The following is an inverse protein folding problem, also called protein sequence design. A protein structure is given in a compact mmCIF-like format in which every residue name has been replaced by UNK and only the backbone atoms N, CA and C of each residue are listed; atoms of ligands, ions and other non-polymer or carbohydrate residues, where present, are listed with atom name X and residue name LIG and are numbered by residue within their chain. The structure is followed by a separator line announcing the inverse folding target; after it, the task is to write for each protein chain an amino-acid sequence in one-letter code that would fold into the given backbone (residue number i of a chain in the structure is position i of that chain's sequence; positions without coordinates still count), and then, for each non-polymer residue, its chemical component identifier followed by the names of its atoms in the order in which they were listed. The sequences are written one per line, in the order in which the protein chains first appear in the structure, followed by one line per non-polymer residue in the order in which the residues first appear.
data_IF_239904124955
#
_entry.id   IF_239904124955
#
_cell.length_a   1.000
_cell.length_b   1.000
_cell.length_c   1.000
_cell.angle_alpha   90.00
_cell.angle_beta   90.00
_cell.angle_gamma   90.00
#
_symmetry.space_group_name_H-M   'P 1'
#
loop_
_entity.id
_entity.type
_entity.pdbx_description
1 polymer ?
#
# COMPACT_ATOMS: atom_id res chain seq x y z
N UNK A 1 4.92 6.34 13.43
CA UNK A 1 5.44 5.16 12.45
C UNK A 1 5.00 4.51 11.53
N UNK A 2 5.27 3.95 10.44
CA UNK A 2 4.72 3.45 9.72
C UNK A 2 4.42 2.00 9.46
N UNK A 3 3.77 1.17 9.65
CA UNK A 3 3.01 -0.36 9.77
C UNK A 3 2.68 -0.63 8.41
N UNK A 4 3.37 -1.15 8.02
CA UNK A 4 2.84 -1.57 6.32
C UNK A 4 2.98 -3.17 5.90
N UNK A 5 1.71 -3.20 5.60
CA UNK A 5 1.16 -4.80 4.83
C UNK A 5 1.03 -4.67 3.71
N UNK A 6 1.40 -5.96 3.33
CA UNK A 6 1.88 -6.55 1.71
C UNK A 6 1.09 -7.48 1.40
N UNK A 7 -0.14 -7.64 0.79
CA UNK A 7 -0.65 -8.42 0.26
C UNK A 7 -0.23 -9.19 -1.13
N UNK A 8 0.43 -10.19 -1.21
CA UNK A 8 0.41 -10.85 -2.94
C UNK A 8 0.07 -11.87 -2.80
N UNK A 9 -0.43 -12.08 -4.09
CA UNK A 9 -0.33 -13.68 -4.48
C UNK A 9 0.35 -15.09 -3.99
N UNK A 10 2.16 -14.32 -4.04
CA UNK A 10 2.85 -15.49 -3.84
C UNK A 10 4.02 -14.82 -2.91
N UNK A 11 4.58 -15.46 -2.36
CA UNK A 11 5.35 -15.43 -0.75
C UNK A 11 6.78 -14.53 -1.60
N UNK A 12 7.41 -14.79 -2.58
CA UNK A 12 7.93 -13.99 -3.39
C UNK A 12 7.52 -12.67 -4.09
N UNK A 13 6.61 -12.41 -4.16
CA UNK A 13 6.31 -11.77 -4.76
C UNK A 13 6.23 -10.22 -3.42
N UNK A 14 5.49 -10.84 -2.41
CA UNK A 14 5.52 -10.14 -1.61
C UNK A 14 6.73 -9.41 -0.31
N UNK A 15 7.66 -10.44 -0.78
CA UNK A 15 8.87 -10.23 -0.18
C UNK A 15 9.77 -8.96 -1.11
N UNK A 16 9.68 -9.37 -2.34
CA UNK A 16 10.17 -8.41 -3.69
C UNK A 16 9.90 -6.59 -2.93
N UNK A 17 8.29 -7.10 -2.85
CA UNK A 17 7.46 -5.53 -2.44
C UNK A 17 7.97 -4.96 -1.15
N UNK A 18 8.53 -6.18 0.07
CA UNK A 18 8.51 -5.34 1.08
C UNK A 18 10.34 -5.00 1.32
N UNK A 19 11.04 -5.87 0.53
CA UNK A 19 12.22 -5.13 0.42
C UNK A 19 12.72 -4.37 -0.42
N UNK A 20 11.70 -3.89 -1.27
CA UNK A 20 11.41 -2.13 -2.48
C UNK A 20 11.05 -1.01 -1.51
N UNK A 21 10.13 -1.17 -1.06
CA UNK A 21 9.69 -0.44 0.43
C UNK A 21 10.66 -0.07 1.09
N UNK A 22 11.02 -1.13 1.99
CA UNK A 22 12.26 -0.80 2.87
C UNK A 22 13.68 -0.27 2.61
N UNK A 23 14.00 -0.39 1.05
CA UNK A 23 14.99 -0.07 0.69
C UNK A 23 14.64 1.91 -0.05
N UNK A 24 13.34 2.03 -0.23
CA UNK A 24 12.76 3.26 -0.18
C UNK A 24 13.11 3.74 0.94
N UNK A 25 11.85 3.62 1.79
CA UNK A 25 12.54 4.26 3.30
C UNK A 25 13.41 4.13 3.61
N UNK A 26 14.66 3.93 3.41
CA UNK A 26 16.05 3.65 4.23
C UNK A 26 16.68 4.86 3.82
N UNK A 27 16.12 5.10 2.15
CA UNK A 27 16.75 6.47 1.25
C UNK A 27 16.10 8.09 1.78
N UNK A 28 15.17 7.77 2.80
CA UNK A 28 14.40 9.04 3.31
C UNK A 28 14.41 8.93 4.54
N UNK A 29 15.23 7.76 5.41
CA UNK A 29 15.70 7.46 6.96
C UNK A 29 14.54 7.23 7.19
N UNK A 30 13.76 6.66 7.02
CA UNK A 30 12.45 6.23 7.69
C UNK A 30 12.88 4.75 7.45
N UNK A 31 11.82 3.82 8.70
CA UNK A 31 12.09 2.46 8.82
C UNK A 31 10.93 1.73 9.24
N UNK A 32 10.04 1.91 8.30
CA UNK A 32 8.55 1.48 8.50
C UNK A 32 8.96 -0.41 8.90
N UNK A 33 8.01 -0.67 9.53
CA UNK A 33 7.39 -2.07 9.74
C UNK A 33 6.82 -2.50 8.88
N UNK A 34 7.28 -3.62 8.44
CA UNK A 34 6.36 -4.28 6.60
C UNK A 34 6.35 -5.69 6.90
N UNK A 35 4.93 -6.21 7.09
CA UNK A 35 4.64 -7.55 6.89
C UNK A 35 4.03 -8.28 5.49
N UNK A 36 4.36 -8.92 4.93
CA UNK A 36 4.02 -9.48 3.72
C UNK A 36 3.09 -10.85 4.12
N UNK A 37 2.05 -11.06 3.46
CA UNK A 37 1.17 -11.89 3.59
C UNK A 37 0.94 -12.56 1.56
N UNK A 38 0.90 -13.71 1.95
CA UNK A 38 0.43 -14.49 0.55
C UNK A 38 -1.35 -15.24 1.20
N UNK A 39 -1.83 -14.86 2.37
CA UNK A 39 -2.84 -15.27 2.57
C UNK A 39 -4.15 -14.79 2.51
N UNK A 40 -4.86 -14.47 2.14
CA UNK A 40 -5.75 -13.71 2.00
C UNK A 40 -6.46 -13.79 3.82
N UNK A 41 -6.73 -14.70 4.04
CA UNK A 41 -7.67 -14.66 5.10
C UNK A 41 -6.50 -14.26 6.27
N UNK A 42 -5.52 -14.60 6.54
CA UNK A 42 -4.11 -14.20 7.74
C UNK A 42 -4.12 -12.64 7.37
N UNK A 43 -4.51 -12.34 6.36
CA UNK A 43 -4.47 -10.84 6.34
C UNK A 43 -5.16 -10.09 6.49
N UNK A 44 -6.38 -10.23 6.80
CA UNK A 44 -7.18 -9.46 7.33
C UNK A 44 -7.68 -10.31 8.82
N UNK A 45 -7.33 -11.38 9.19
CA UNK A 45 -7.16 -11.80 10.81
C UNK A 45 -6.17 -10.56 11.18
N UNK A 46 -5.13 -10.24 10.79
CA UNK A 46 -4.28 -9.61 11.23
C UNK A 46 -4.50 -7.95 11.20
N UNK A 47 -5.12 -7.90 10.24
CA UNK A 47 -5.25 -5.92 10.24
C UNK A 47 -6.93 -5.76 11.11
N UNK A 48 -7.86 -6.77 11.47
CA UNK A 48 -8.79 -6.41 12.42
C UNK A 48 -8.23 -6.38 13.72
N UNK A 49 -7.14 -7.15 14.14
CA UNK A 49 -6.41 -6.89 15.76
C UNK A 49 -5.26 -5.74 15.59
N UNK A 50 -4.98 -5.48 14.52
CA UNK A 50 -4.03 -4.33 14.96
C UNK A 50 -4.28 -3.70 13.14
N UNK A 51 -4.53 -2.65 12.80
CA UNK A 51 -4.86 -2.19 11.50
C UNK A 51 -3.44 -1.36 11.08
N UNK A 52 -2.95 -1.71 9.79
CA UNK A 52 -1.88 -1.14 9.24
C UNK A 52 -1.93 0.79 8.89
N UNK A 53 -1.01 1.28 9.13
CA UNK A 53 -1.15 2.65 8.34
C UNK A 53 -1.44 2.71 6.66
N UNK A 54 -0.34 1.57 5.97
CA UNK A 54 -0.65 1.61 4.94
C UNK A 54 -0.37 -0.09 4.44
N UNK A 55 -1.15 -0.16 3.41
CA UNK A 55 -0.57 -1.53 2.75
C UNK A 55 -0.95 -0.98 1.16
N UNK A 56 0.02 -2.47 0.82
CA UNK A 56 0.19 -2.84 -0.76
C UNK A 56 -0.59 -4.21 -0.87
N UNK A 57 -1.67 -3.79 -2.04
CA UNK A 57 -2.47 -5.16 -2.46
C UNK A 57 -2.03 -5.13 -3.98
N UNK A 58 -1.41 -6.40 -3.70
CA UNK A 58 -0.86 -6.72 -5.38
C UNK A 58 -1.78 -8.22 -6.03
N UNK A 59 -2.54 -8.10 -5.73
CA UNK A 59 -3.56 -9.69 -6.04
C UNK A 59 -4.30 -9.01 -7.65
N UNK A 60 -4.04 -10.20 -8.54
CA UNK A 60 -4.74 -10.20 -9.99
C UNK A 60 -6.05 -9.83 -9.89
N UNK A 61 -7.03 -9.35 -11.26
CA UNK A 61 -8.26 -9.51 -11.33
C UNK A 61 -9.02 -8.74 -10.05
N UNK A 62 -10.19 -10.11 -10.53
CA UNK A 62 -11.46 -9.23 -9.04
C UNK A 62 -11.08 -9.88 -7.83
N UNK A 63 -10.09 -10.42 -7.59
CA UNK A 63 -9.91 -10.95 -6.07
C UNK A 63 -8.91 -9.84 -5.47
N UNK A 64 -8.37 -8.72 -6.10
CA UNK A 64 -7.50 -7.34 -6.26
C UNK A 64 -8.61 -6.43 -5.54
N UNK A 65 -9.78 -6.56 -6.53
CA UNK A 65 -10.68 -5.49 -6.02
C UNK A 65 -11.59 -5.73 -4.78
N UNK A 66 -12.04 -6.83 -4.39
CA UNK A 66 -12.79 -7.70 -3.62
C UNK A 66 -11.93 -6.94 -2.16
N UNK A 67 -10.22 -7.54 -2.26
CA UNK A 67 -9.57 -7.21 -1.29
C UNK A 67 -9.45 -5.82 -0.50
N UNK A 68 -9.47 -4.60 -1.40
CA UNK A 68 -9.34 -3.60 -1.80
C UNK A 68 -11.03 -2.75 -0.92
N UNK A 69 -11.80 -3.40 -1.80
CA UNK A 69 -12.86 -2.76 -1.38
C UNK A 69 -13.37 -3.32 0.46
N UNK A 70 -12.51 -4.57 0.51
CA UNK A 70 -12.92 -4.96 1.94
C UNK A 70 -12.03 -4.37 2.78
N UNK A 71 -10.74 -4.28 2.45
CA UNK A 71 -10.08 -3.36 3.33
C UNK A 71 -10.37 -1.82 3.69
N UNK A 72 -10.69 -1.14 2.70
CA UNK A 72 -11.37 0.04 2.62
C UNK A 72 -12.49 0.15 3.96
N UNK A 73 -13.02 -0.90 3.93
CA UNK A 73 -14.29 -1.01 4.72
C UNK A 73 -14.10 -0.94 5.85
N UNK A 74 -13.28 -1.98 6.64
CA UNK A 74 -12.66 -2.56 8.01
C UNK A 74 -11.61 -1.27 8.27
N UNK A 75 -10.70 -0.93 7.57
CA UNK A 75 -9.79 0.50 8.02
C UNK A 75 -9.98 1.71 6.86
N UNK A 76 -11.01 2.56 7.53
CA UNK A 76 -11.15 3.28 6.11
C UNK A 76 -10.19 4.45 6.55
N UNK A 77 -8.91 4.98 7.35
CA UNK A 77 -7.61 5.56 7.21
C UNK A 77 -6.73 5.15 7.06
N UNK A 78 -6.83 3.56 6.29
CA UNK A 78 -5.40 2.97 6.01
C UNK A 78 -5.13 3.71 4.42
N UNK A 79 -3.74 4.29 4.24
CA UNK A 79 -3.13 4.55 2.91
C UNK A 79 -2.81 3.17 1.74
N UNK A 80 -3.39 3.07 0.64
CA UNK A 80 -3.82 1.68 0.21
C UNK A 80 -2.36 2.33 -1.72
N UNK A 81 -1.82 1.10 -1.67
CA UNK A 81 -1.22 1.10 -3.24
C UNK A 81 -1.86 -0.32 -3.84
N UNK A 82 -2.24 -0.17 -4.50
CA UNK A 82 -3.32 -0.96 -5.60
C UNK A 82 -2.46 -1.18 -6.70
N UNK A 83 -2.17 -2.80 -7.10
CA UNK A 83 -0.95 -3.00 -8.05
C UNK A 83 -2.02 -4.67 -8.54
N UNK A 84 -2.71 -4.21 -10.23
CA UNK A 84 -3.66 -5.39 -10.81
C UNK A 84 -2.97 -5.43 -12.15
N UNK A 85 -3.47 -6.02 -12.78
CA UNK A 85 -3.08 -6.83 -13.96
C UNK A 85 -4.84 -6.26 -15.08
N UNK A 86 -5.41 -5.97 -14.70
CA UNK A 86 -6.76 -5.01 -14.97
C UNK A 86 -6.95 -3.85 -14.83
N UNK A 87 -6.99 -2.73 -15.65
CA UNK A 87 -7.40 -1.33 -15.14
C UNK A 87 -8.61 -0.81 -14.56
N UNK A 88 -8.21 -0.89 -13.33
CA UNK A 88 -9.39 -0.52 -11.77
C UNK A 88 -9.40 0.74 -11.40
N UNK A 89 -8.86 1.65 -12.46
CA UNK A 89 -8.28 3.47 -11.70
C UNK A 89 -9.69 3.79 -11.73
N UNK A 90 -10.78 3.43 -12.42
CA UNK A 90 -12.10 4.12 -11.73
C UNK A 90 -12.46 3.97 -10.35
N UNK A 91 -12.29 2.44 -9.78
CA UNK A 91 -12.33 1.60 -8.74
C UNK A 91 -11.44 2.25 -7.34
N UNK A 92 -10.10 2.62 -7.86
CA UNK A 92 -9.12 3.11 -6.74
C UNK A 92 -9.19 4.39 -6.66
N UNK A 93 -9.95 4.76 -7.83
CA UNK A 93 -10.27 6.59 -7.32
C UNK A 93 -11.54 6.71 -6.63
N UNK A 94 -12.39 5.72 -6.36
CA UNK A 94 -13.92 5.71 -5.95
C UNK A 94 -13.50 5.07 -4.42
N UNK A 95 -12.56 4.21 -4.31
CA UNK A 95 -12.33 3.72 -3.03
C UNK A 95 -11.13 4.63 -2.49
N UNK A 96 -11.03 5.47 -2.93
CA UNK A 96 -9.87 6.03 -2.51
C UNK A 96 -8.45 5.80 -2.15
N UNK A 97 -7.76 5.33 -3.04
CA UNK A 97 -6.33 4.59 -3.50
C UNK A 97 -5.76 5.38 -3.35
N UNK A 98 -4.51 5.58 -2.95
CA UNK A 98 -3.67 6.76 -3.08
C UNK A 98 -2.93 6.40 -4.15
N UNK A 99 -2.40 5.06 -4.68
CA UNK A 99 -1.87 5.03 -6.15
C UNK A 99 -2.43 3.45 -6.64
N UNK A 100 -2.16 3.69 -7.38
CA UNK A 100 -2.61 2.46 -8.59
C UNK A 100 -2.11 2.72 -9.75
N UNK A 101 -1.91 1.08 -9.86
CA UNK A 101 -0.51 0.57 -10.67
C UNK A 101 -0.71 -0.68 -11.82
N UNK A 102 -0.49 -0.74 -13.06
CA UNK A 102 -0.88 -1.92 -13.80
C UNK A 102 0.43 -2.55 -13.80
N UNK A 103 0.72 -3.57 -13.84
CA UNK A 103 1.43 -4.93 -13.64
C UNK A 103 1.50 -4.81 -15.62
N UNK A 104 3.08 -5.07 -16.17
CA UNK A 104 3.96 -5.36 -15.11
C UNK A 104 5.09 -4.53 -14.61
N UNK A 105 4.81 -2.78 -14.78
CA UNK A 105 5.93 -1.82 -14.80
C UNK A 105 5.85 -1.64 -13.11
N UNK A 106 6.14 -2.53 -12.40
CA UNK A 106 6.00 -2.41 -11.13
C UNK A 106 7.04 -1.73 -9.98
N UNK A 107 8.43 -2.15 -10.91
CA UNK A 107 10.02 -1.42 -10.49
C UNK A 107 9.83 0.09 -10.71
N UNK A 108 9.38 0.80 -11.85
CA UNK A 108 9.14 1.96 -12.20
C UNK A 108 7.69 2.53 -11.46
N UNK A 109 6.70 2.02 -11.15
CA UNK A 109 6.02 2.64 -10.62
C UNK A 109 5.45 3.02 -9.11
N UNK A 110 5.84 1.65 -8.64
CA UNK A 110 6.31 1.56 -6.95
C UNK A 110 6.75 2.62 -6.19
N UNK A 111 7.63 3.37 -6.70
CA UNK A 111 8.37 4.84 -6.44
C UNK A 111 7.90 5.22 -6.15
N UNK A 112 7.12 5.51 -7.34
CA UNK A 112 5.71 7.16 -7.59
C UNK A 112 4.82 6.66 -6.55
N UNK A 113 4.58 5.63 -6.16
CA UNK A 113 3.39 5.31 -5.09
C UNK A 113 4.07 5.66 -3.93
N UNK A 114 5.33 4.87 -3.34
CA UNK A 114 5.68 4.98 -2.50
C UNK A 114 5.99 6.78 -1.91
N UNK A 115 6.40 7.72 -3.16
CA UNK A 115 6.50 9.10 -2.82
C UNK A 115 5.50 9.37 -1.99
N UNK A 116 3.84 9.25 -2.71
CA UNK A 116 2.76 9.43 -2.39
C UNK A 116 2.14 9.67 -1.16
N UNK A 117 2.85 8.40 -0.51
CA UNK A 117 2.95 8.13 0.88
C UNK A 117 3.74 8.82 1.57
N UNK A 118 4.78 9.20 1.64
CA UNK A 118 6.29 9.25 2.30
C UNK A 118 5.99 11.21 2.28
N UNK A 119 6.39 11.72 0.82
CA UNK A 119 6.75 12.62 0.29
C UNK A 119 5.40 13.84 0.41
N UNK A 120 4.19 13.03 0.07
CA UNK A 120 3.24 14.37 0.44
C UNK A 120 2.84 14.32 1.98
N UNK A 121 3.27 13.70 2.64
CA UNK A 121 2.44 13.43 4.05
C UNK A 121 3.58 14.26 5.14
N UNK A 122 4.76 14.12 4.48
CA UNK A 122 5.85 15.12 5.17
C UNK A 122 5.16 16.55 4.39
N UNK A 123 5.24 17.52 3.19
CA UNK A 123 4.63 18.42 2.86
C UNK A 123 3.45 18.93 3.80
N UNK A 124 2.25 18.07 4.16
CA UNK A 124 1.27 18.54 4.38
C UNK A 124 2.05 18.96 6.12
N UNK A 125 2.29 18.17 6.68
CA UNK A 125 3.24 18.55 7.77
C UNK A 125 4.20 19.84 8.00
N UNK A 126 4.64 19.67 6.97
CA UNK A 126 5.32 20.95 6.51
C UNK A 126 4.77 21.99 6.75
N UNK A 127 3.76 22.23 5.48
CA UNK A 127 2.43 23.37 5.40
C UNK A 127 2.03 23.72 6.93
N UNK A 128 1.15 22.70 7.32
CA UNK A 128 0.31 22.70 8.94
C UNK A 128 1.26 23.34 10.03
N UNK A 129 2.95 23.39 9.99
CA UNK A 129 3.71 23.99 10.88
C UNK A 129 3.97 25.79 10.62
N UNK A 130 3.78 25.68 9.18
CA UNK A 130 3.93 27.19 8.56
C UNK A 130 3.20 27.94 8.68
N UNK A 131 1.55 27.14 8.91
CA UNK A 131 0.17 27.83 9.13
C UNK A 131 0.13 28.39 10.36
N UNK A 132 0.96 28.03 11.25
CA UNK A 132 1.26 28.43 12.46
C UNK A 132 1.73 29.22 12.66
#
# INVERSE_FOLDING_TARGET
MYRIAVLAKQDEAGKDYAEQIARFGQGKGLFPQIESYSNQEQFFEDVRKAAPTNAVIALPGVAGLNAVEHLRSICPACGIIWCSDLDFSLQAFRLRADYFMLEPAIEENLPRGLNVWFEEKNARMIQNKTER
#
